data_IF_938778859624
#
_entry.id   IF_938778859624
#
_cell.length_a   1.000
_cell.length_b   1.000
_cell.length_c   1.000
_cell.angle_alpha   90.00
_cell.angle_beta   90.00
_cell.angle_gamma   90.00
#
_symmetry.space_group_name_H-M   'P 1'
#
loop_
_entity.id
_entity.type
_entity.pdbx_description
1 polymer ?
#
# COMPACT_ATOMS: atom_id res chain seq x y z
N UNK A 1 6.58 9.02 9.78
CA UNK A 1 6.80 7.91 11.37
C UNK A 1 4.86 7.03 11.38
N UNK A 2 5.23 5.83 10.69
CA UNK A 2 3.17 5.59 11.07
C UNK A 2 3.83 3.64 11.73
N UNK A 3 2.58 3.58 11.79
CA UNK A 3 2.65 1.72 12.95
C UNK A 3 2.06 1.22 12.18
N UNK A 4 2.08 0.11 11.85
CA UNK A 4 1.60 -1.52 11.31
C UNK A 4 1.96 -2.46 12.40
N UNK A 5 0.47 -2.97 12.31
CA UNK A 5 0.20 -3.49 13.53
C UNK A 5 -0.15 -5.46 12.62
N UNK A 6 0.73 -6.15 12.55
CA UNK A 6 0.39 -7.56 11.97
C UNK A 6 0.53 -8.24 12.87
N UNK A 7 -0.50 -9.35 13.27
CA UNK A 7 -1.01 -10.55 13.91
C UNK A 7 -0.75 -9.73 16.00
N UNK A 8 -1.14 -8.62 15.76
CA UNK A 8 -0.45 -8.78 17.80
C UNK A 8 1.24 -7.52 17.94
N UNK A 9 1.88 -7.83 16.41
CA UNK A 9 3.17 -7.33 16.44
C UNK A 9 3.72 -5.98 15.58
N UNK A 10 4.01 -4.73 16.39
CA UNK A 10 3.88 -3.05 16.19
C UNK A 10 5.14 -3.34 15.62
N UNK A 11 5.23 -2.85 14.16
CA UNK A 11 5.93 -2.80 13.61
C UNK A 11 6.01 -0.83 13.17
N UNK A 12 7.18 -0.41 13.51
CA UNK A 12 7.39 1.30 13.19
C UNK A 12 7.87 1.61 12.08
N UNK A 13 8.10 2.72 10.89
CA UNK A 13 8.48 2.82 10.16
C UNK A 13 7.72 3.58 9.33
N UNK A 14 8.38 3.84 8.15
CA UNK A 14 7.94 5.19 6.81
C UNK A 14 7.28 4.16 5.98
N UNK A 15 5.97 5.12 5.72
CA UNK A 15 5.55 4.52 3.72
C UNK A 15 6.09 5.44 2.73
N UNK A 16 6.74 4.33 1.76
CA UNK A 16 7.61 4.55 0.85
C UNK A 16 6.32 4.22 -0.42
N UNK A 17 6.79 4.96 -1.42
CA UNK A 17 6.25 5.09 -3.06
C UNK A 17 7.09 4.41 -4.39
N UNK A 18 6.81 3.99 -4.94
CA UNK A 18 7.60 3.70 -6.20
C UNK A 18 6.28 2.67 -7.40
N UNK A 19 6.98 2.15 -8.66
CA UNK A 19 5.99 1.77 -9.37
C UNK A 19 5.75 0.58 -9.78
N UNK A 20 5.31 -0.49 -10.31
CA UNK A 20 5.64 -1.80 -10.93
C UNK A 20 6.01 -1.75 -12.31
N UNK A 21 6.76 -2.39 -12.36
CA UNK A 21 8.06 -2.37 -13.68
C UNK A 21 7.46 -2.45 -15.06
N UNK A 22 6.18 -3.28 -14.46
CA UNK A 22 5.48 -3.89 -15.63
C UNK A 22 4.97 -3.29 -16.46
N UNK A 23 3.62 -2.07 -15.58
CA UNK A 23 3.08 -0.80 -16.23
C UNK A 23 2.77 0.37 -15.44
N UNK A 24 3.43 0.67 -14.66
CA UNK A 24 3.98 1.76 -14.23
C UNK A 24 2.67 1.61 -13.10
N UNK A 25 2.20 0.88 -12.54
CA UNK A 25 0.83 1.01 -11.26
C UNK A 25 1.58 1.30 -10.34
N UNK A 26 0.89 2.23 -9.35
CA UNK A 26 1.73 3.05 -8.14
C UNK A 26 2.15 1.81 -7.63
N UNK A 27 2.85 1.75 -6.68
CA UNK A 27 3.27 0.71 -5.58
C UNK A 27 3.79 1.69 -4.01
N UNK A 28 3.19 0.88 -3.25
CA UNK A 28 3.19 1.38 -1.75
C UNK A 28 3.95 0.42 -1.31
N UNK A 29 4.73 0.65 -0.37
CA UNK A 29 5.13 -0.53 0.84
C UNK A 29 5.79 0.38 2.03
N UNK A 30 5.46 -0.47 3.13
CA UNK A 30 5.79 0.26 4.30
C UNK A 30 7.40 -0.68 4.59
N UNK A 31 8.44 0.38 5.11
CA UNK A 31 9.80 0.28 5.53
C UNK A 31 9.81 0.52 6.93
N UNK A 32 10.06 -0.81 7.50
CA UNK A 32 10.34 -0.77 9.13
C UNK A 32 11.94 -0.08 9.03
N UNK A 33 11.70 0.66 10.59
CA UNK A 33 12.74 1.55 11.12
C UNK A 33 13.78 0.35 11.58
N UNK A 34 14.94 0.87 10.99
CA UNK A 34 15.96 0.19 11.71
C UNK A 34 16.65 -1.54 10.92
N UNK A 35 15.81 -1.49 9.61
CA UNK A 35 16.08 -1.97 8.83
C UNK A 35 16.59 -1.87 7.60
N UNK A 36 17.90 -2.83 6.90
CA UNK A 36 17.61 -2.37 5.56
C UNK A 36 16.83 -3.08 4.50
N UNK A 37 16.80 -2.47 3.32
CA UNK A 37 15.81 -2.41 2.40
C UNK A 37 14.99 -3.60 2.27
N UNK A 38 15.36 -4.88 2.40
CA UNK A 38 14.92 -6.10 2.64
C UNK A 38 13.63 -6.56 3.69
N UNK A 39 13.83 -5.55 4.53
CA UNK A 39 12.58 -5.77 5.76
C UNK A 39 11.06 -4.79 5.11
N UNK A 40 10.60 -5.17 3.74
CA UNK A 40 9.49 -3.93 3.04
C UNK A 40 8.22 -4.92 3.64
N UNK A 41 7.05 -4.08 3.70
CA UNK A 41 5.58 -4.94 3.52
C UNK A 41 5.07 -4.16 2.56
N UNK A 42 4.98 -5.02 1.24
CA UNK A 42 4.21 -4.30 -0.21
C UNK A 42 2.85 -4.09 0.46
N UNK A 43 2.16 -2.70 0.77
CA UNK A 43 0.85 -2.42 0.99
C UNK A 43 -0.23 -2.60 0.06
N UNK A 44 0.36 -2.69 -1.47
CA UNK A 44 -0.52 -2.90 -2.15
C UNK A 44 0.32 -3.90 -3.20
N UNK A 45 -0.71 -4.69 -4.20
CA UNK A 45 -0.72 -5.90 -5.16
C UNK A 45 -0.82 -4.85 -6.85
N UNK A 46 0.05 -5.72 -7.71
CA UNK A 46 -0.19 -5.51 -8.88
C UNK A 46 -1.23 -6.08 -9.74
N UNK A 47 -1.65 -5.87 -10.32
CA UNK A 47 -2.26 -6.15 -11.56
C UNK A 47 -1.82 -6.37 -13.23
N UNK A 48 -2.29 -7.07 -13.93
CA UNK A 48 -1.97 -6.70 -15.33
C UNK A 48 -2.47 -4.96 -15.90
N UNK A 49 -3.96 -4.83 -15.24
CA UNK A 49 -4.77 -3.75 -16.12
C UNK A 49 -4.15 -3.06 -15.15
N UNK A 50 -3.67 -1.39 -15.93
CA UNK A 50 -3.43 0.16 -15.47
C UNK A 50 -4.45 0.42 -14.70
N UNK A 51 -4.22 0.61 -13.55
CA UNK A 51 -5.19 1.49 -12.87
C UNK A 51 -5.24 3.03 -13.16
N UNK A 52 -6.52 3.62 -12.66
CA UNK A 52 -6.03 5.20 -12.56
C UNK A 52 -5.13 5.79 -11.82
N UNK A 53 -4.84 7.15 -12.25
CA UNK A 53 -3.63 7.81 -11.39
C UNK A 53 -3.93 8.13 -10.16
N UNK A 54 -3.08 7.51 -8.85
CA UNK A 54 -3.05 8.08 -7.54
C UNK A 54 -3.85 6.77 -7.31
N UNK A 55 -4.00 5.30 -8.06
CA UNK A 55 -5.35 4.73 -7.46
C UNK A 55 -4.38 3.17 -7.43
N UNK A 56 -4.42 2.27 -6.01
CA UNK A 56 -3.66 1.17 -6.24
C UNK A 56 -4.32 -0.37 -5.87
N UNK A 57 -4.25 -1.62 -5.62
CA UNK A 57 -5.16 -2.26 -4.94
C UNK A 57 -4.12 -3.03 -3.94
N UNK A 58 -4.78 -2.89 -2.65
CA UNK A 58 -4.61 -2.80 -1.60
C UNK A 58 -3.81 -4.79 -1.24
N UNK A 59 -2.61 -5.13 -0.65
CA UNK A 59 -2.37 -6.15 -0.80
C UNK A 59 -2.83 -7.53 0.38
N UNK A 60 -4.29 -7.26 0.32
CA UNK A 60 -5.21 -8.23 1.38
C UNK A 60 -4.89 -10.03 1.11
N UNK A 61 -3.80 -10.26 0.08
CA UNK A 61 -2.99 -11.44 0.58
C UNK A 61 -2.21 -11.72 1.49
N UNK A 62 -1.28 -10.94 1.54
CA UNK A 62 -0.56 -11.03 2.39
C UNK A 62 -0.48 -10.55 3.82
N UNK A 63 -1.48 -9.31 3.65
CA UNK A 63 -1.68 -8.81 4.87
C UNK A 63 -3.26 -8.03 5.00
N UNK A 64 -3.49 -8.48 6.37
CA UNK A 64 -4.50 -8.01 7.34
C UNK A 64 -5.55 -6.75 6.76
N UNK A 65 -6.64 -6.79 5.94
CA UNK A 65 -7.51 -5.90 5.64
C UNK A 65 -7.57 -4.70 6.73
N UNK A 66 -8.29 -5.07 7.68
CA UNK A 66 -8.24 -4.27 8.58
C UNK A 66 -7.32 -3.27 9.55
N UNK A 67 -6.00 -4.27 9.03
CA UNK A 67 -4.65 -3.81 9.50
C UNK A 67 -3.99 -2.28 8.64
N UNK A 68 -4.63 -2.81 7.32
CA UNK A 68 -4.01 -1.77 5.92
C UNK A 68 -5.37 -0.65 6.32
N UNK A 69 -6.79 -0.76 6.95
CA UNK A 69 -7.61 0.51 6.29
C UNK A 69 -7.57 1.14 7.42
N UNK A 70 -6.69 0.81 8.75
CA UNK A 70 -6.43 1.73 9.90
C UNK A 70 -4.79 2.15 9.97
N UNK A 71 -3.89 1.49 9.19
CA UNK A 71 -3.04 2.61 8.49
C UNK A 71 -3.27 3.66 7.40
N UNK A 72 -3.85 3.28 6.72
CA UNK A 72 -4.61 3.97 5.57
C UNK A 72 -5.60 5.44 5.87
N UNK A 73 -6.63 4.89 6.50
CA UNK A 73 -7.56 5.78 6.95
C UNK A 73 -7.42 6.72 7.61
N UNK A 74 -7.04 6.35 8.87
CA UNK A 74 -6.87 6.61 10.20
C UNK A 74 -5.68 7.95 10.46
N UNK A 75 -4.49 7.84 8.95
CA UNK A 75 -3.55 8.69 9.00
C UNK A 75 -3.63 9.66 7.61
N UNK A 76 -5.41 9.77 7.25
CA UNK A 76 -5.49 9.93 5.92
C UNK A 76 -4.47 10.27 4.97
N UNK A 77 -4.26 8.83 4.66
CA UNK A 77 -3.40 8.69 3.46
C UNK A 77 -4.13 8.50 1.69
N UNK A 78 -4.99 7.10 2.42
CA UNK A 78 -6.05 6.88 1.12
C UNK A 78 -7.26 6.83 1.47
N UNK A 79 -8.15 6.66 0.84
CA UNK A 79 -10.09 6.31 1.33
C UNK A 79 -10.14 5.34 -0.30
N UNK A 80 -11.04 4.25 0.18
CA UNK A 80 -11.92 3.23 -0.50
C UNK A 80 -12.55 3.84 -1.86
N UNK A 81 -12.27 3.54 -2.64
CA UNK A 81 -13.14 3.83 -4.34
C UNK A 81 -14.32 3.60 -4.20
N UNK A 82 -14.44 2.37 -3.66
CA UNK A 82 -15.64 1.46 -3.87
C UNK A 82 -15.53 0.20 -4.92
N UNK A 83 -14.86 0.36 -5.47
CA UNK A 83 -13.93 -0.53 -6.73
C UNK A 83 -13.14 -2.03 -5.97
N UNK A 84 -13.76 -2.86 -6.81
CA UNK A 84 -12.77 -4.09 -6.91
C UNK A 84 -12.03 -4.87 -7.79
N UNK A 85 -10.73 -5.71 -8.13
CA UNK A 85 -10.37 -6.47 -8.70
C UNK A 85 -10.38 -8.15 -8.26
N UNK A 86 -10.43 -8.86 -8.99
CA UNK A 86 -10.37 -10.33 -8.67
C UNK A 86 -9.25 -10.74 -9.58
N UNK A 87 -8.28 -10.78 -8.70
CA UNK A 87 -7.11 -11.91 -9.69
C UNK A 87 -6.78 -13.48 -8.56
N UNK A 88 -7.07 -14.39 -9.17
CA UNK A 88 -6.92 -15.65 -8.58
C UNK A 88 -8.20 -16.04 -7.64
N UNK A 89 -7.90 -16.38 -6.54
CA UNK A 89 -8.97 -16.58 -5.41
C UNK A 89 -9.12 -15.45 -4.52
N UNK A 90 -8.26 -14.38 -4.75
CA UNK A 90 -8.46 -13.13 -3.78
C UNK A 90 -9.28 -12.06 -4.79
N UNK A 91 -10.06 -11.15 -3.87
CA UNK A 91 -10.55 -9.90 -4.22
C UNK A 91 -9.62 -8.71 -3.56
N UNK A 92 -8.97 -8.22 -4.29
CA UNK A 92 -8.74 -6.97 -4.00
C UNK A 92 -8.92 -5.31 -4.04
N UNK A 93 -9.23 -4.81 -3.01
CA UNK A 93 -10.44 -3.47 -2.89
C UNK A 93 -9.13 -2.18 -3.73
N UNK A 94 -9.48 -1.25 -4.19
CA UNK A 94 -8.93 -0.33 -4.71
C UNK A 94 -8.84 0.98 -3.72
N UNK A 95 -7.83 1.40 -3.93
CA UNK A 95 -7.68 2.67 -2.93
C UNK A 95 -7.28 3.56 -3.50
N UNK A 96 -7.95 5.14 -3.53
CA UNK A 96 -7.39 6.11 -3.98
C UNK A 96 -6.20 7.12 -2.95
N UNK A 97 -4.74 7.25 -3.06
CA UNK A 97 -4.35 7.52 -2.49
C UNK A 97 -3.86 9.22 -2.74
N UNK A 98 -4.27 10.05 -1.44
CA UNK A 98 -4.19 11.61 -1.87
C UNK A 98 -3.39 12.06 -1.86
N UNK A 99 -2.97 12.82 -3.19
CA UNK A 99 -1.62 13.71 -3.71
C UNK A 99 -1.19 14.21 -2.91
N UNK A 100 -1.47 15.41 -2.06
CA UNK A 100 -0.57 15.64 -0.68
C UNK A 100 0.00 14.13 0.38
N UNK A 101 -0.45 13.04 -0.16
CA UNK A 101 0.29 12.00 1.06
C UNK A 101 1.38 11.80 0.33
N UNK A 102 1.31 11.15 -0.77
CA UNK A 102 2.18 10.97 -2.05
C UNK A 102 3.28 11.35 -2.16
N UNK A 103 3.19 13.02 -2.08
CA UNK A 103 4.02 13.83 -2.29
C UNK A 103 4.92 13.93 -0.60
N UNK A 104 4.75 13.72 -0.19
CA UNK A 104 5.40 13.62 1.21
C UNK A 104 5.94 12.26 1.49
N UNK A 105 6.07 11.21 0.51
CA UNK A 105 6.39 9.93 0.43
C UNK A 105 7.72 10.19 -0.27
N UNK A 106 8.86 9.53 0.29
CA UNK A 106 9.72 8.90 -0.47
C UNK A 106 9.67 7.82 -1.58
N UNK A 107 10.56 8.32 -2.80
CA UNK A 107 9.75 7.37 -3.96
C UNK A 107 10.91 6.77 -3.97
N UNK A 108 11.33 5.24 -4.36
CA UNK A 108 12.13 4.25 -4.25
C UNK A 108 11.72 3.43 -5.89
N UNK A 109 13.01 3.34 -6.92
CA UNK A 109 12.75 2.57 -8.00
C UNK A 109 12.32 1.36 -7.85
#
# INVERSE_FOLDING_TARGET
MYTLNLYGTIFKGDILRGKYQTNGNLAIVFRQEGEEDLYTFPLTSNVDEVLPEGCALLDVNNLPMHELESLLEDNHIAEPTGDFRASGFVIYPEYRFFPEALEKMEFVE
#
